data_IF_677450054218
#
_entry.id   IF_677450054218
#
_cell.length_a   1.000
_cell.length_b   1.000
_cell.length_c   1.000
_cell.angle_alpha   90.00
_cell.angle_beta   90.00
_cell.angle_gamma   90.00
#
_symmetry.space_group_name_H-M   'P 1'
#
loop_
_entity.id
_entity.type
_entity.pdbx_description
1 polymer ?
#
# COMPACT_ATOMS: atom_id res chain seq x y z
N UNK A 1 -24.48 -9.24 -44.30
CA UNK A 1 -23.10 -9.27 -45.16
C UNK A 1 -22.40 -8.49 -43.46
N UNK A 2 -22.07 -9.33 -42.28
CA UNK A 2 -21.72 -8.81 -40.89
C UNK A 2 -19.88 -8.04 -41.50
N UNK A 3 -20.36 -7.06 -40.25
CA UNK A 3 -18.66 -6.10 -40.42
C UNK A 3 -17.78 -6.53 -39.97
N UNK A 4 -16.45 -6.33 -40.68
CA UNK A 4 -15.50 -6.95 -40.35
C UNK A 4 -14.91 -6.15 -38.88
N UNK A 5 -13.92 -6.79 -37.56
CA UNK A 5 -13.59 -6.08 -36.80
C UNK A 5 -12.29 -5.39 -37.02
N UNK A 6 -12.38 -3.96 -36.77
CA UNK A 6 -10.89 -3.19 -36.55
C UNK A 6 -9.81 -4.01 -36.25
N UNK A 7 -9.10 -3.90 -37.12
CA UNK A 7 -7.28 -4.39 -36.99
C UNK A 7 -6.94 -4.44 -35.43
N UNK A 8 -6.37 -4.61 -34.63
CA UNK A 8 -5.52 -4.09 -33.21
C UNK A 8 -4.08 -3.99 -33.74
N UNK A 9 -4.08 -2.56 -33.69
CA UNK A 9 -2.68 -2.02 -33.93
C UNK A 9 -2.09 -2.34 -32.84
N UNK A 10 -0.77 -3.08 -32.88
CA UNK A 10 0.02 -3.83 -31.61
C UNK A 10 0.77 -3.01 -31.58
N UNK A 11 0.64 -1.80 -30.25
CA UNK A 11 2.10 -1.38 -29.66
C UNK A 11 2.76 -1.87 -29.03
N UNK A 12 3.85 -2.04 -30.09
CA UNK A 12 5.25 -2.01 -29.52
C UNK A 12 6.33 -1.21 -28.53
N UNK A 13 5.80 -2.31 -27.37
CA UNK A 13 6.60 -1.27 -26.33
C UNK A 13 8.28 -1.61 -26.64
N UNK A 14 9.10 -0.51 -27.10
CA UNK A 14 10.33 -0.23 -27.15
C UNK A 14 11.00 -1.09 -26.55
N UNK A 15 11.45 -2.36 -27.02
CA UNK A 15 12.44 -3.20 -26.24
C UNK A 15 13.66 -2.42 -26.14
N UNK A 16 13.93 -1.92 -24.73
CA UNK A 16 15.43 -1.72 -24.55
C UNK A 16 16.42 -1.74 -25.35
N UNK A 17 17.20 -1.35 -26.25
CA UNK A 17 18.32 -1.45 -26.72
C UNK A 17 19.27 -2.21 -26.01
N UNK A 18 19.98 -3.36 -26.57
CA UNK A 18 21.06 -3.81 -24.91
C UNK A 18 22.09 -2.34 -25.25
N UNK A 19 22.27 -2.21 -23.98
CA UNK A 19 23.28 -0.68 -23.75
C UNK A 19 24.70 -2.03 -23.70
N UNK A 20 25.87 -1.11 -24.98
CA UNK A 20 27.05 -2.48 -25.34
C UNK A 20 27.16 -2.41 -23.79
N UNK A 21 28.46 -3.68 -23.44
CA UNK A 21 28.45 -4.15 -21.98
C UNK A 21 29.30 -2.81 -21.75
N UNK A 22 29.43 -2.06 -20.98
CA UNK A 22 29.98 -0.76 -19.97
C UNK A 22 30.48 -2.07 -18.94
N UNK A 23 31.65 -2.10 -19.21
CA UNK A 23 32.58 -2.98 -17.85
C UNK A 23 32.08 -2.24 -16.62
N UNK A 24 31.77 -3.29 -15.61
CA UNK A 24 31.55 -2.64 -14.45
C UNK A 24 32.73 -2.04 -14.27
N UNK A 25 33.98 -2.37 -14.36
CA UNK A 25 35.06 -1.44 -13.53
C UNK A 25 35.58 -0.67 -13.83
N UNK A 26 34.63 0.12 -15.35
CA UNK A 26 35.01 1.46 -15.66
C UNK A 26 33.97 2.35 -14.82
N UNK A 27 32.81 2.16 -14.42
CA UNK A 27 32.00 3.07 -12.83
C UNK A 27 32.69 3.27 -11.98
N UNK A 28 32.68 4.80 -11.86
CA UNK A 28 33.51 5.51 -10.64
C UNK A 28 32.81 4.82 -9.48
N UNK A 29 33.73 4.65 -8.52
CA UNK A 29 33.24 4.02 -6.99
C UNK A 29 32.09 4.72 -6.50
N UNK A 30 32.15 6.29 -6.51
CA UNK A 30 31.53 7.08 -6.25
C UNK A 30 30.06 7.07 -6.95
N UNK A 31 29.76 6.39 -8.02
CA UNK A 31 28.58 6.07 -8.52
C UNK A 31 28.25 4.81 -8.50
N UNK A 32 28.74 3.74 -7.46
CA UNK A 32 28.29 2.28 -7.40
C UNK A 32 27.24 2.48 -6.40
N UNK A 33 26.04 1.79 -6.11
CA UNK A 33 25.23 1.67 -5.30
C UNK A 33 24.23 0.06 -5.37
N UNK A 34 25.02 -0.32 -4.34
CA UNK A 34 24.46 -1.29 -3.78
C UNK A 34 22.59 -1.75 -3.28
N UNK A 35 21.55 -2.06 -3.82
CA UNK A 35 20.17 -2.85 -3.43
C UNK A 35 20.59 -4.17 -2.59
N UNK A 36 21.19 -3.91 -1.42
CA UNK A 36 20.83 -5.13 -0.76
C UNK A 36 19.49 -5.63 0.04
N UNK A 37 18.63 -6.34 -0.28
CA UNK A 37 17.85 -7.45 -0.08
C UNK A 37 18.19 -7.51 1.50
N UNK A 38 17.75 -7.24 2.38
CA UNK A 38 17.18 -7.58 4.15
C UNK A 38 17.70 -9.13 4.14
N UNK A 39 17.58 -9.97 4.45
CA UNK A 39 17.89 -11.65 4.83
C UNK A 39 16.48 -11.82 5.54
N UNK A 40 16.55 -12.79 5.58
CA UNK A 40 15.43 -13.35 6.38
C UNK A 40 15.11 -13.27 7.89
N UNK A 41 15.80 -13.29 8.56
CA UNK A 41 16.42 -12.81 10.40
C UNK A 41 15.72 -11.57 10.11
N UNK A 42 16.80 -10.60 9.10
CA UNK A 42 16.20 -9.01 9.60
C UNK A 42 15.02 -8.69 9.17
N UNK A 43 14.26 -9.83 8.61
CA UNK A 43 13.33 -9.31 7.90
C UNK A 43 11.95 -9.80 9.12
N UNK A 44 11.91 -11.03 9.87
CA UNK A 44 11.40 -11.43 11.07
C UNK A 44 11.51 -11.07 12.31
N UNK A 45 12.62 -10.00 12.47
CA UNK A 45 12.62 -9.02 13.47
C UNK A 45 11.87 -7.77 13.49
N UNK A 46 11.38 -7.46 12.24
CA UNK A 46 10.66 -5.96 11.91
C UNK A 46 9.45 -6.84 11.86
N UNK A 47 9.15 -7.95 11.79
CA UNK A 47 7.38 -8.71 11.42
C UNK A 47 6.72 -8.11 13.05
N UNK A 48 5.87 -7.66 12.45
CA UNK A 48 4.69 -6.99 13.59
C UNK A 48 3.28 -7.86 13.39
N UNK A 49 2.37 -8.50 14.86
CA UNK A 49 1.39 -9.01 14.32
C UNK A 49 0.49 -8.13 14.75
N UNK A 50 -0.76 -8.65 14.36
CA UNK A 50 -2.31 -7.49 14.66
C UNK A 50 -3.01 -8.64 14.16
N UNK A 51 -4.20 -7.66 14.20
CA UNK A 51 -6.27 -8.54 14.33
C UNK A 51 -6.59 -7.90 13.66
N UNK A 52 -7.59 -8.62 12.81
CA UNK A 52 -9.17 -7.71 11.88
C UNK A 52 -9.49 -9.18 12.29
N UNK A 53 -11.04 -8.71 12.95
CA UNK A 53 -12.24 -10.07 12.78
C UNK A 53 -11.92 -11.28 13.25
N UNK A 54 -11.18 -11.57 14.36
CA UNK A 54 -10.72 -13.01 14.63
C UNK A 54 -9.17 -13.15 13.68
N UNK A 55 -8.67 -12.91 12.77
CA UNK A 55 -8.01 -12.92 12.10
C UNK A 55 -6.90 -12.32 12.70
N UNK A 56 -5.67 -13.60 12.84
CA UNK A 56 -4.02 -12.50 13.16
C UNK A 56 -3.68 -12.36 11.23
N UNK A 57 -2.87 -10.96 11.45
CA UNK A 57 -1.85 -11.11 10.10
C UNK A 57 -1.06 -10.65 10.95
N UNK A 58 0.13 -10.36 9.74
CA UNK A 58 1.24 -9.93 9.70
C UNK A 58 2.16 -8.79 9.00
N UNK A 59 2.33 -7.50 9.47
CA UNK A 59 3.32 -6.80 8.71
C UNK A 59 4.92 -6.46 8.87
N UNK A 60 5.28 -6.47 7.57
CA UNK A 60 7.00 -5.86 7.86
C UNK A 60 7.09 -4.36 8.25
N UNK A 61 7.61 -3.80 9.39
CA UNK A 61 8.00 -2.43 9.15
C UNK A 61 8.83 -1.88 7.61
N UNK A 62 7.66 -1.27 6.86
CA UNK A 62 8.79 -0.57 5.71
C UNK A 62 9.55 0.14 6.16
N UNK A 63 10.68 0.51 4.96
CA UNK A 63 11.91 1.14 4.92
C UNK A 63 11.38 2.60 5.29
N UNK A 64 12.31 3.63 5.31
CA UNK A 64 12.02 5.04 5.64
C UNK A 64 11.41 5.59 4.18
N UNK A 65 12.32 5.21 3.37
CA UNK A 65 11.92 5.61 1.83
C UNK A 65 10.61 4.95 1.21
N UNK A 66 9.90 4.06 1.32
CA UNK A 66 8.94 3.33 1.51
C UNK A 66 7.97 4.38 2.22
N UNK A 67 7.51 4.53 3.40
CA UNK A 67 6.93 5.59 3.59
C UNK A 67 6.81 6.82 3.17
N UNK A 68 8.37 7.14 2.92
CA UNK A 68 8.32 8.58 2.20
C UNK A 68 7.49 8.74 0.89
N UNK A 69 7.54 7.52 -0.12
CA UNK A 69 6.82 7.44 -1.40
C UNK A 69 5.33 7.49 -0.95
N UNK A 70 4.86 6.17 0.25
CA UNK A 70 3.74 6.75 0.07
C UNK A 70 3.13 7.98 0.73
N UNK A 71 4.02 9.26 1.71
CA UNK A 71 3.23 10.36 1.94
C UNK A 71 3.01 10.96 1.00
N UNK A 72 3.65 10.95 0.10
CA UNK A 72 3.95 11.89 -1.52
C UNK A 72 2.34 11.26 -2.15
N UNK A 73 1.77 9.89 -1.76
CA UNK A 73 0.74 9.89 -2.58
C UNK A 73 -0.73 9.83 -2.08
N UNK A 74 -0.83 10.05 -0.26
CA UNK A 74 -1.61 10.60 0.19
C UNK A 74 -1.75 12.15 0.94
N UNK A 75 -1.03 12.75 -0.21
CA UNK A 75 -1.54 14.27 -0.53
C UNK A 75 -3.01 14.81 -0.25
N UNK A 76 -3.17 16.35 0.39
CA UNK A 76 -4.20 16.60 -0.16
C UNK A 76 -5.00 16.53 -1.00
N UNK A 77 -4.33 17.03 -2.12
CA UNK A 77 -4.93 16.80 -3.39
C UNK A 77 -5.87 15.51 -3.88
N UNK A 78 -5.31 14.54 -2.97
CA UNK A 78 -5.51 13.23 -3.74
C UNK A 78 -6.89 12.95 -4.28
N UNK A 79 -7.73 12.55 -5.18
CA UNK A 79 -8.78 12.19 -5.02
C UNK A 79 -9.46 11.06 -4.23
N UNK A 80 -10.28 10.54 -3.97
CA UNK A 80 -10.75 10.08 -2.93
C UNK A 80 -10.67 8.23 -3.04
N UNK A 81 -10.28 7.83 -4.63
CA UNK A 81 -10.14 7.08 -5.66
C UNK A 81 -8.62 6.77 -5.04
N UNK A 82 -7.98 7.57 -5.14
CA UNK A 82 -6.29 7.95 -5.19
C UNK A 82 -5.93 7.59 -3.41
N UNK A 83 -6.63 8.05 -2.46
CA UNK A 83 -6.75 7.76 -1.40
C UNK A 83 -6.77 6.07 -1.07
N UNK A 84 -7.78 5.18 -1.40
CA UNK A 84 -8.10 4.30 -1.71
C UNK A 84 -7.09 3.45 -2.31
N UNK A 85 -6.47 3.61 -3.65
CA UNK A 85 -5.55 3.00 -4.02
C UNK A 85 -4.06 3.31 -2.87
N UNK A 86 -4.27 4.26 -2.41
CA UNK A 86 -2.68 4.70 -1.34
C UNK A 86 -2.50 4.02 -0.34
N UNK A 87 -3.71 3.31 0.09
CA UNK A 87 -4.01 2.59 1.03
C UNK A 87 -3.86 0.93 1.13
N UNK A 88 -4.70 0.68 -0.14
CA UNK A 88 -4.20 -0.92 -0.50
C UNK A 88 -2.97 -0.88 -0.93
N UNK A 89 -1.77 0.48 -1.45
CA UNK A 89 -0.76 0.17 -1.88
C UNK A 89 -0.08 -0.11 -0.79
N UNK A 90 -0.25 0.47 0.99
CA UNK A 90 0.72 0.36 1.40
C UNK A 90 0.35 -0.89 2.49
N UNK A 91 -0.64 -1.68 2.23
CA UNK A 91 -0.63 -2.89 2.64
C UNK A 91 0.05 -4.09 1.78
N UNK A 92 -0.16 -3.80 0.77
CA UNK A 92 0.98 -4.71 -0.38
C UNK A 92 2.41 -4.28 -0.15
N UNK A 93 2.79 -3.40 0.38
CA UNK A 93 3.81 -2.75 0.72
C UNK A 93 4.35 -3.71 1.81
N UNK A 94 3.35 -3.44 2.95
CA UNK A 94 3.96 -3.81 4.68
C UNK A 94 3.29 -5.59 4.42
N UNK A 95 2.47 -5.91 4.15
CA UNK A 95 1.76 -7.27 4.35
C UNK A 95 2.91 -8.83 4.23
N UNK A 96 2.92 -9.59 5.36
CA UNK A 96 3.90 -10.66 4.31
C UNK A 96 2.62 -11.07 3.36
N UNK A 97 2.72 -12.53 2.70
CA UNK A 97 2.23 -12.59 1.60
C UNK A 97 0.38 -13.62 1.65
N UNK A 98 1.09 -14.35 3.20
CA UNK A 98 -0.59 -14.98 3.64
C UNK A 98 -1.41 -14.00 4.22
N UNK A 99 -0.79 -12.72 4.76
CA UNK A 99 -1.75 -11.76 5.29
C UNK A 99 -2.08 -11.03 3.75
N UNK A 100 -1.70 -10.76 3.08
CA UNK A 100 -2.06 -10.03 1.34
C UNK A 100 -3.21 -10.76 0.99
N UNK A 101 -3.00 -12.12 1.24
CA UNK A 101 -4.10 -12.69 0.36
C UNK A 101 -5.38 -13.11 1.28
N UNK A 102 -5.34 -12.98 2.92
CA UNK A 102 -6.55 -13.00 3.52
C UNK A 102 -7.17 -11.32 3.11
N UNK A 103 -6.19 -10.25 2.76
CA UNK A 103 -6.84 -9.02 2.82
C UNK A 103 -7.34 -8.56 1.79
N UNK A 104 -6.75 -9.51 0.37
CA UNK A 104 -7.27 -9.35 -0.87
C UNK A 104 -8.80 -10.11 -0.50
N UNK A 105 -9.27 -11.20 0.09
CA UNK A 105 -10.29 -11.59 0.53
C UNK A 105 -11.05 -10.81 1.18
N UNK A 106 -10.52 -10.15 2.16
CA UNK A 106 -11.33 -9.03 2.95
C UNK A 106 -12.11 -7.73 2.07
N UNK A 107 -11.12 -7.34 0.72
CA UNK A 107 -11.00 -6.31 -0.08
C UNK A 107 -12.73 -6.90 -1.06
N UNK A 108 -12.77 -7.94 -1.44
CA UNK A 108 -13.75 -8.65 -2.39
C UNK A 108 -14.75 -8.91 -1.38
N UNK A 109 -15.06 -8.66 -0.28
CA UNK A 109 -16.41 -9.65 0.31
C UNK A 109 -17.25 -8.27 1.04
N UNK A 110 -18.16 -8.90 0.82
CA UNK A 110 -19.51 -7.67 1.29
C UNK A 110 -19.42 -7.01 2.44
N UNK A 111 -18.46 -7.44 3.94
CA UNK A 111 -18.32 -6.72 5.13
C UNK A 111 -16.87 -5.85 4.67
N UNK A 112 -16.41 -5.52 3.56
CA UNK A 112 -15.48 -4.81 3.15
C UNK A 112 -15.70 -3.24 3.70
N UNK A 113 -14.94 -2.59 4.89
CA UNK A 113 -15.10 -1.30 5.21
C UNK A 113 -13.28 -0.70 5.10
N UNK A 114 -13.46 0.25 4.32
CA UNK A 114 -12.63 1.04 3.82
C UNK A 114 -12.00 2.30 5.51
N UNK A 115 -12.35 2.20 6.78
CA UNK A 115 -12.53 3.47 7.59
C UNK A 115 -11.56 2.42 8.27
N UNK A 116 -11.89 0.73 8.38
CA UNK A 116 -11.45 -0.94 9.11
C UNK A 116 -9.57 -0.62 8.80
N UNK A 117 -9.56 -0.56 7.30
CA UNK A 117 -8.15 -0.16 6.58
C UNK A 117 -7.29 0.86 6.61
N UNK A 118 -8.41 2.24 7.53
CA UNK A 118 -7.36 3.79 7.33
C UNK A 118 -7.34 3.10 9.16
N UNK A 119 -7.63 2.89 10.17
CA UNK A 119 -7.73 2.94 11.43
C UNK A 119 -6.60 1.76 11.82
N UNK A 120 -6.43 0.84 10.95
CA UNK A 120 -5.03 -0.48 10.98
C UNK A 120 -3.74 -0.11 9.96
N UNK A 121 -4.14 1.04 9.62
CA UNK A 121 -2.90 2.07 8.41
C UNK A 121 -2.20 2.79 9.95
N UNK A 122 -3.19 3.90 10.45
CA UNK A 122 -2.72 3.99 11.39
C UNK A 122 -2.22 3.64 12.63
N UNK A 123 -3.01 2.73 13.19
CA UNK A 123 -1.82 1.38 14.46
C UNK A 123 -0.64 1.42 13.99
N UNK A 124 -0.56 0.84 12.66
CA UNK A 124 0.79 0.45 12.48
C UNK A 124 1.43 1.00 12.46
N UNK A 125 1.11 2.89 11.31
CA UNK A 125 2.06 4.09 11.69
C UNK A 125 2.81 4.58 13.11
N UNK A 126 1.53 4.64 14.33
CA UNK A 126 1.45 4.65 15.65
C UNK A 126 2.62 3.65 15.84
N UNK A 127 2.57 2.31 15.91
CA UNK A 127 3.10 1.27 16.55
C UNK A 127 5.16 1.09 15.98
N UNK A 128 5.18 1.84 14.69
CA UNK A 128 6.52 1.67 13.76
C UNK A 128 7.13 3.78 14.43
N UNK A 129 6.46 4.46 14.89
CA UNK A 129 6.87 5.39 15.19
C UNK A 129 6.47 6.88 13.72
N UNK A 130 6.28 6.51 12.74
CA UNK A 130 5.83 6.92 11.45
C UNK A 130 4.29 7.80 11.53
N UNK A 131 4.17 8.42 12.22
CA UNK A 131 2.86 9.08 12.44
C UNK A 131 3.03 10.41 11.57
N UNK A 132 4.45 11.12 11.45
CA UNK A 132 4.66 12.34 10.89
C UNK A 132 4.73 11.66 9.42
N UNK A 133 4.64 10.95 8.96
CA UNK A 133 5.09 10.45 7.55
C UNK A 133 3.92 9.58 6.90
N UNK A 134 2.89 9.55 7.82
CA UNK A 134 1.51 8.44 7.49
C UNK A 134 0.21 9.51 7.73
N UNK A 135 0.41 10.42 8.51
CA UNK A 135 -0.13 11.47 9.35
C UNK A 135 -1.72 10.94 9.00
N UNK A 136 -2.78 10.77 9.91
CA UNK A 136 -4.34 10.01 10.23
C UNK A 136 -4.88 10.72 8.75
N UNK A 137 -5.34 10.10 7.97
CA UNK A 137 -5.61 10.11 6.55
C UNK A 137 -7.43 11.29 7.10
N UNK A 138 -7.74 11.51 8.14
CA UNK A 138 -8.75 12.04 8.73
C UNK A 138 -8.14 13.14 9.42
N UNK A 139 -6.91 13.26 9.85
CA UNK A 139 -6.63 14.84 10.47
C UNK A 139 -7.58 16.00 9.58
N UNK A 140 -7.49 15.83 8.55
CA UNK A 140 -7.78 17.21 7.54
C UNK A 140 -9.32 16.65 7.43
N UNK A 141 -9.42 15.51 7.60
CA UNK A 141 -11.10 14.81 7.31
C UNK A 141 -12.23 15.42 8.42
N UNK A 142 -11.85 15.76 9.27
CA UNK A 142 -12.60 15.99 10.35
C UNK A 142 -13.24 16.99 10.26
N UNK A 143 -13.64 17.39 9.70
CA UNK A 143 -14.98 19.01 9.20
C UNK A 143 -15.30 17.65 7.99
N UNK A 144 -15.54 16.91 7.68
CA UNK A 144 -16.60 16.70 6.63
C UNK A 144 -17.16 15.61 7.21
N UNK A 145 -16.35 14.48 8.14
CA UNK A 145 -17.17 13.42 8.26
C UNK A 145 -18.38 13.55 9.52
N UNK A 146 -19.55 13.83 8.91
CA UNK A 146 -20.82 14.29 9.27
C UNK A 146 -21.61 12.54 10.05
N UNK A 147 -22.80 13.26 10.80
CA UNK A 147 -22.80 11.68 11.36
C UNK A 147 -23.67 10.34 10.96
N UNK A 148 -22.74 9.95 9.86
CA UNK A 148 -22.71 8.48 9.46
C UNK A 148 -22.38 7.68 10.58
N UNK A 149 -20.75 7.92 10.83
CA UNK A 149 -20.12 7.12 11.54
C UNK A 149 -20.81 6.82 12.87
N UNK A 150 -21.81 7.37 13.58
CA UNK A 150 -22.49 7.93 14.70
C UNK A 150 -23.58 6.76 14.04
N UNK A 151 -24.20 6.83 13.14
CA UNK A 151 -25.29 6.41 13.11
C UNK A 151 -25.02 4.51 12.42
N UNK A 152 -24.14 4.63 11.20
CA UNK A 152 -23.76 3.25 10.98
C UNK A 152 -23.45 2.19 12.57
N UNK A 153 -22.46 2.66 13.36
CA UNK A 153 -21.94 2.24 14.66
C UNK A 153 -23.20 1.89 15.37
N UNK A 154 -24.53 2.78 15.27
CA UNK A 154 -25.60 2.33 15.82
C UNK A 154 -26.72 1.24 15.76
N UNK A 155 -26.71 1.26 14.27
CA UNK A 155 -27.20 0.15 13.36
C UNK A 155 -26.80 -1.50 13.42
N UNK A 156 -25.25 -1.38 13.83
CA UNK A 156 -24.60 -2.73 14.03
C UNK A 156 -24.79 -3.23 15.53
N UNK A 157 -25.45 -2.53 16.22
CA UNK A 157 -25.14 -3.32 17.80
C UNK A 157 -27.16 -3.77 17.87
N UNK A 158 -27.78 -3.26 17.10
CA UNK A 158 -29.07 -3.73 17.07
C UNK A 158 -29.92 -4.73 16.49
N UNK A 159 -28.22 -6.00 16.17
CA UNK A 159 -29.40 -7.19 15.81
C UNK A 159 -28.38 -8.33 16.40
#
# INVERSE_FOLDING_TARGET
MPPTPPKATASRTPKPSPVEDVDASSIPDDLQFTSSVPDAEALAARTVSFKIDNQVLKAVQPTKGALTLLRSSLSSNATESDRIWSVINFFNVVLTPESKEWLNRYINSPRFDDDVLGDVMTGLATHWGAEDLLGAPDADASKGSGPNRAQRRAAAKDD
#
